data_IF_853851464564
#
_entry.id   IF_853851464564
#
_cell.length_a   1.000
_cell.length_b   1.000
_cell.length_c   1.000
_cell.angle_alpha   90.00
_cell.angle_beta   90.00
_cell.angle_gamma   90.00
#
_symmetry.space_group_name_H-M   'P 1'
#
loop_
_entity.id
_entity.type
_entity.pdbx_description
1 polymer ?
#
# COMPACT_ATOMS: atom_id res chain seq x y z
N UNK A 1 2.41 8.33 -30.11
CA UNK A 1 1.80 7.39 -28.55
C UNK A 1 1.75 6.66 -28.46
N UNK A 2 2.33 6.45 -27.31
CA UNK A 2 2.16 4.36 -27.29
C UNK A 2 1.56 4.24 -26.00
N UNK A 3 0.11 4.04 -25.82
CA UNK A 3 -0.65 3.75 -24.63
C UNK A 3 -0.10 2.18 -24.73
N UNK A 4 0.61 1.69 -23.10
CA UNK A 4 0.69 0.96 -22.75
C UNK A 4 -0.52 0.78 -21.67
N UNK A 5 -1.92 0.48 -21.86
CA UNK A 5 -2.68 -0.83 -21.10
C UNK A 5 -1.82 -1.80 -20.45
N UNK A 6 -1.38 -1.10 -19.49
CA UNK A 6 -1.11 -2.72 -18.28
C UNK A 6 -2.60 -3.55 -18.41
N UNK A 7 -2.72 -4.43 -19.43
CA UNK A 7 -3.62 -5.15 -19.41
C UNK A 7 -3.36 -5.98 -18.21
N UNK A 8 -4.30 -6.18 -17.07
CA UNK A 8 -4.64 -7.12 -16.35
C UNK A 8 -5.20 -8.79 -16.70
N UNK A 9 -3.75 -9.07 -17.18
CA UNK A 9 -3.72 -10.41 -18.03
C UNK A 9 -4.03 -10.99 -16.30
N UNK A 10 -5.53 -11.65 -16.46
CA UNK A 10 -6.59 -12.20 -15.23
C UNK A 10 -6.05 -12.66 -14.07
N UNK A 11 -6.18 -12.72 -12.84
CA UNK A 11 -5.61 -13.54 -11.81
C UNK A 11 -6.58 -14.69 -12.01
N UNK A 12 -5.69 -15.76 -13.12
CA UNK A 12 -5.91 -17.07 -12.70
C UNK A 12 -4.60 -17.93 -11.67
N UNK A 13 -4.71 -18.10 -10.70
CA UNK A 13 -3.73 -18.70 -10.29
C UNK A 13 -4.58 -20.20 -10.06
N UNK A 14 -4.23 -21.39 -11.65
CA UNK A 14 -4.62 -22.62 -11.46
C UNK A 14 -4.05 -23.09 -10.56
N UNK A 15 -4.48 -23.34 -8.93
CA UNK A 15 -3.45 -24.35 -8.21
C UNK A 15 -4.41 -25.54 -8.30
N UNK A 16 -3.19 -26.38 -9.15
CA UNK A 16 -3.81 -27.94 -9.55
C UNK A 16 -3.40 -28.33 -8.07
N UNK A 17 -4.04 -28.79 -7.40
CA UNK A 17 -4.25 -29.91 -6.32
C UNK A 17 -4.79 -31.16 -6.28
N UNK A 18 -3.53 -31.69 -6.50
CA UNK A 18 -3.69 -32.96 -6.79
C UNK A 18 -3.97 -33.47 -5.58
N UNK A 19 -5.65 -33.43 -4.97
CA UNK A 19 -6.10 -34.51 -4.23
C UNK A 19 -6.97 -35.05 -4.73
N UNK A 20 -6.72 -36.31 -5.37
CA UNK A 20 -7.20 -38.05 -5.47
C UNK A 20 -8.31 -37.81 -4.20
N UNK A 21 -9.34 -37.68 -5.09
CA UNK A 21 -11.02 -38.36 -4.46
C UNK A 21 -11.15 -37.64 -3.02
N UNK A 22 -12.28 -36.64 -3.61
CA UNK A 22 -13.74 -36.60 -2.95
C UNK A 22 -14.52 -35.68 -3.43
N UNK A 23 -15.75 -36.71 -3.75
CA UNK A 23 -17.14 -36.10 -4.74
C UNK A 23 -17.44 -35.01 -3.60
N UNK A 24 -17.25 -33.81 -4.13
CA UNK A 24 -18.25 -33.02 -3.49
C UNK A 24 -18.71 -32.04 -3.91
N UNK A 25 -19.70 -30.99 -4.33
CA UNK A 25 -20.32 -29.60 -5.15
C UNK A 25 -19.00 -28.86 -4.68
N UNK A 26 -18.43 -28.55 -5.87
CA UNK A 26 -17.45 -27.09 -5.85
C UNK A 26 -18.82 -25.91 -5.61
N UNK A 27 -18.40 -24.98 -5.07
CA UNK A 27 -18.80 -23.60 -4.22
C UNK A 27 -18.02 -23.08 -4.71
N UNK A 28 -18.32 -22.12 -6.11
CA UNK A 28 -17.66 -21.68 -6.85
C UNK A 28 -17.86 -19.89 -6.06
N UNK A 29 -17.18 -19.74 -5.15
CA UNK A 29 -16.56 -18.74 -4.81
C UNK A 29 -16.31 -17.78 -5.73
N UNK A 30 -16.96 -17.01 -6.53
CA UNK A 30 -16.34 -16.23 -7.67
C UNK A 30 -16.16 -14.93 -6.63
N UNK A 31 -14.64 -14.87 -6.69
CA UNK A 31 -13.92 -13.32 -6.07
C UNK A 31 -13.88 -12.46 -6.71
N UNK A 32 -15.08 -11.47 -6.42
CA UNK A 32 -14.98 -10.33 -7.39
C UNK A 32 -14.09 -9.29 -7.59
N UNK A 33 -13.82 -9.59 -8.98
CA UNK A 33 -12.79 -8.41 -9.69
C UNK A 33 -13.01 -7.38 -9.16
N UNK A 34 -12.55 -6.17 -8.19
CA UNK A 34 -12.84 -4.85 -7.88
C UNK A 34 -12.39 -3.92 -9.37
N UNK A 35 -12.99 -3.54 -9.84
CA UNK A 35 -12.88 -2.74 -10.98
C UNK A 35 -12.15 -1.71 -11.13
N UNK A 36 -11.30 -1.74 -11.66
CA UNK A 36 -9.91 -0.67 -11.54
C UNK A 36 -10.58 0.67 -11.21
N UNK A 37 -9.90 1.05 -10.34
CA UNK A 37 -10.89 2.56 -9.63
C UNK A 37 -10.16 3.72 -11.50
N UNK A 38 -10.83 4.47 -11.21
CA UNK A 38 -10.38 5.63 -12.47
C UNK A 38 -8.97 6.55 -12.08
N UNK A 39 -8.27 6.44 -13.28
CA UNK A 39 -6.40 7.05 -12.66
C UNK A 39 -7.01 8.49 -12.58
N UNK A 40 -6.75 8.48 -10.62
CA UNK A 40 -7.00 9.76 -10.08
C UNK A 40 -5.87 10.30 -10.83
N UNK A 41 -5.73 12.03 -11.33
CA UNK A 41 -4.99 12.58 -11.52
C UNK A 41 -3.99 13.62 -10.46
N UNK A 42 -4.99 13.78 -8.93
CA UNK A 42 -4.27 13.94 -7.95
C UNK A 42 -4.94 12.97 -6.97
N UNK A 43 -3.86 13.02 -5.96
CA UNK A 43 -3.95 12.02 -4.33
C UNK A 43 -3.73 13.04 -3.17
N UNK A 44 -4.46 12.75 -2.16
CA UNK A 44 -4.61 13.59 -0.57
C UNK A 44 -3.29 12.99 -0.13
N UNK A 45 -2.43 13.69 0.31
CA UNK A 45 -1.42 12.78 1.05
C UNK A 45 -1.59 14.03 2.49
N UNK A 46 -1.83 13.14 3.68
CA UNK A 46 -1.45 13.62 4.89
C UNK A 46 0.08 13.61 4.85
N UNK A 47 0.52 15.11 5.22
CA UNK A 47 1.85 15.73 5.50
C UNK A 47 1.71 15.37 7.50
N UNK A 48 3.07 14.55 7.98
CA UNK A 48 3.05 14.66 9.38
C UNK A 48 4.09 15.09 9.57
N UNK A 49 4.60 16.43 10.49
CA UNK A 49 5.36 16.52 10.75
C UNK A 49 6.62 15.80 11.67
N UNK A 50 8.14 15.67 11.53
CA UNK A 50 8.75 14.45 11.99
C UNK A 50 8.93 14.70 13.50
N UNK A 51 8.68 15.81 14.25
CA UNK A 51 8.80 15.88 15.34
C UNK A 51 6.55 15.37 16.21
N UNK A 52 6.11 15.05 15.08
CA UNK A 52 4.70 15.51 15.60
C UNK A 52 4.28 14.34 16.83
N UNK A 53 5.28 13.38 17.10
CA UNK A 53 4.76 13.00 18.98
C UNK A 53 5.11 13.49 19.64
N UNK A 54 6.15 14.36 19.49
CA UNK A 54 7.15 15.97 20.84
C UNK A 54 5.59 16.82 21.20
N UNK A 55 5.51 17.46 19.56
CA UNK A 55 4.40 17.51 19.26
C UNK A 55 2.88 17.69 20.25
N UNK A 56 2.33 16.54 19.67
CA UNK A 56 1.55 15.68 20.43
C UNK A 56 1.32 15.77 22.17
N UNK A 57 2.57 14.91 22.25
CA UNK A 57 2.70 15.38 23.88
C UNK A 57 2.57 16.39 24.51
N UNK A 58 3.63 17.42 24.15
CA UNK A 58 3.53 18.67 24.95
C UNK A 58 1.89 19.26 24.69
N UNK A 59 1.04 19.41 23.90
CA UNK A 59 0.02 19.81 23.57
C UNK A 59 -1.28 18.86 24.57
N UNK A 60 -0.93 17.36 24.80
CA UNK A 60 -1.73 16.33 25.58
C UNK A 60 -1.65 17.30 27.09
N UNK A 61 -0.31 17.04 27.48
CA UNK A 61 0.59 17.80 28.88
C UNK A 61 -0.42 18.95 28.80
N UNK A 62 -0.70 20.06 28.04
CA UNK A 62 -1.38 21.15 28.46
C UNK A 62 -2.55 21.28 28.05
N UNK A 63 -3.07 20.56 27.88
CA UNK A 63 -4.58 20.01 27.50
C UNK A 63 -5.41 19.37 29.43
N UNK A 64 -4.89 19.25 29.94
CA UNK A 64 -4.96 18.90 31.37
C UNK A 64 -6.48 17.92 31.53
N UNK A 65 -6.20 17.20 30.56
CA UNK A 65 -7.62 15.86 29.96
C UNK A 65 -8.18 15.73 31.22
N UNK A 66 -7.18 15.56 32.63
CA UNK A 66 -7.35 14.71 33.90
C UNK A 66 -8.86 15.71 34.76
N UNK A 67 -9.22 17.09 34.33
CA UNK A 67 -9.77 18.05 34.42
C UNK A 67 -11.53 17.51 34.43
N UNK A 68 -11.08 17.07 33.13
CA UNK A 68 -12.28 17.32 31.58
C UNK A 68 -12.89 15.48 32.31
N UNK A 69 -12.29 14.47 33.04
CA UNK A 69 -12.89 13.13 33.13
C UNK A 69 -13.90 13.22 34.21
N UNK A 70 -14.80 12.24 34.28
CA UNK A 70 -15.83 11.85 34.98
C UNK A 70 -15.50 11.03 35.79
N UNK A 71 -15.22 11.66 37.45
CA UNK A 71 -14.72 10.45 38.23
C UNK A 71 -15.68 9.87 38.94
N UNK A 72 -16.99 10.05 38.88
CA UNK A 72 -18.32 9.36 39.49
C UNK A 72 -18.06 8.14 38.86
N UNK A 73 -18.29 7.15 40.03
CA UNK A 73 -18.19 5.80 39.54
C UNK A 73 -19.79 5.17 39.20
N UNK A 74 -20.42 5.75 38.97
CA UNK A 74 -22.31 5.29 38.61
C UNK A 74 -22.10 6.04 36.75
N UNK A 75 -20.87 6.51 36.56
CA UNK A 75 -21.23 6.93 34.88
C UNK A 75 -20.82 6.01 33.90
N UNK A 76 -21.40 6.39 32.63
CA UNK A 76 -21.05 5.57 31.46
C UNK A 76 -19.12 5.63 31.49
N UNK A 77 -18.69 4.36 31.50
CA UNK A 77 -17.48 3.98 31.16
C UNK A 77 -16.91 4.26 30.16
N UNK A 78 -17.80 4.67 29.09
CA UNK A 78 -17.56 4.71 27.53
C UNK A 78 -17.39 6.44 27.31
N UNK A 79 -17.57 7.13 28.65
CA UNK A 79 -17.55 8.51 28.70
C UNK A 79 -16.24 9.50 28.59
N UNK A 80 -15.64 8.76 29.22
CA UNK A 80 -14.15 9.21 29.60
C UNK A 80 -13.16 8.59 28.46
N UNK A 81 -13.25 7.38 28.25
CA UNK A 81 -12.69 6.88 26.65
C UNK A 81 -12.60 7.86 25.46
N UNK A 82 -13.87 8.28 25.45
CA UNK A 82 -14.85 9.36 23.92
C UNK A 82 -13.85 10.99 24.23
N UNK A 83 -13.58 11.14 25.80
CA UNK A 83 -12.97 12.52 25.87
C UNK A 83 -11.36 12.24 25.61
N UNK A 84 -10.90 11.17 25.92
CA UNK A 84 -9.82 10.91 25.82
C UNK A 84 -9.14 10.67 24.00
N UNK A 85 -10.44 9.73 23.63
CA UNK A 85 -9.84 9.76 22.05
C UNK A 85 -10.14 11.17 21.47
N UNK A 86 -11.38 11.77 21.38
CA UNK A 86 -11.55 13.40 21.11
C UNK A 86 -10.31 13.77 21.29
N UNK A 87 -9.75 14.56 22.40
CA UNK A 87 -8.59 14.87 22.56
C UNK A 87 -7.01 15.01 21.82
N UNK A 88 -7.31 12.80 21.71
CA UNK A 88 -5.85 12.54 20.98
C UNK A 88 -6.02 12.93 19.54
N UNK A 89 -7.49 12.69 18.76
CA UNK A 89 -7.63 12.87 17.52
C UNK A 89 -7.74 14.27 17.00
N UNK A 90 -8.50 15.20 17.69
CA UNK A 90 -7.81 16.95 17.54
C UNK A 90 -6.82 17.66 17.41
N UNK A 91 -5.55 16.93 18.65
CA UNK A 91 -4.30 17.08 18.20
C UNK A 91 -3.93 16.89 17.13
N UNK A 92 -3.98 15.69 16.80
CA UNK A 92 -3.47 14.63 15.37
C UNK A 92 -3.80 15.91 14.60
N UNK A 93 -4.98 15.95 14.40
CA UNK A 93 -5.76 16.86 12.90
C UNK A 93 -5.46 18.39 12.73
N UNK A 94 -5.07 19.32 14.07
CA UNK A 94 -4.64 20.03 14.48
C UNK A 94 -3.10 20.41 13.80
N UNK A 95 -2.43 19.39 13.78
CA UNK A 95 -0.88 19.44 13.84
C UNK A 95 -0.88 18.85 12.26
N UNK A 96 -1.47 18.11 11.30
CA UNK A 96 -1.61 17.20 10.48
C UNK A 96 -2.02 18.20 9.32
N UNK A 97 -1.66 18.64 8.28
CA UNK A 97 -2.31 19.16 6.95
C UNK A 97 -2.45 18.10 6.03
N UNK A 98 -3.52 18.41 5.56
CA UNK A 98 -3.81 17.16 4.13
C UNK A 98 -3.59 18.52 2.91
N UNK A 99 -2.73 18.00 2.39
CA UNK A 99 -2.95 18.41 0.26
C UNK A 99 -2.94 17.63 -0.51
N UNK A 100 -3.80 18.16 -1.50
CA UNK A 100 -3.87 17.43 -3.13
C UNK A 100 -2.57 17.66 -3.65
N UNK A 101 -2.04 16.74 -4.19
CA UNK A 101 -1.11 17.02 -5.22
C UNK A 101 -1.02 15.88 -6.25
N UNK A 102 -0.16 16.49 -7.33
CA UNK A 102 -0.56 15.38 -8.85
C UNK A 102 -0.24 13.86 -8.88
N UNK A 103 -0.46 12.95 -9.24
CA UNK A 103 0.33 11.93 -8.85
C UNK A 103 1.63 11.22 -9.48
N UNK A 104 2.35 10.71 -9.04
CA UNK A 104 3.68 10.36 -9.59
C UNK A 104 3.84 9.14 -9.16
N UNK A 105 3.56 7.96 -10.29
CA UNK A 105 3.67 6.79 -10.30
C UNK A 105 5.13 6.12 -9.55
N UNK A 106 6.37 7.32 -9.76
CA UNK A 106 7.12 6.53 -9.12
C UNK A 106 7.29 7.13 -7.60
N UNK A 107 6.57 7.71 -7.30
CA UNK A 107 6.41 8.90 -5.87
C UNK A 107 5.41 8.00 -4.63
N UNK A 108 4.54 7.69 -5.26
CA UNK A 108 2.97 7.20 -4.77
C UNK A 108 2.95 5.61 -4.87
N UNK A 109 2.40 5.27 -3.77
CA UNK A 109 2.18 3.70 -3.84
C UNK A 109 0.52 3.23 -4.51
N UNK A 110 0.17 2.74 -5.36
CA UNK A 110 -0.96 2.32 -5.23
C UNK A 110 -1.50 1.24 -5.00
N UNK A 111 -0.90 0.40 -4.25
CA UNK A 111 -1.35 -0.96 -3.49
C UNK A 111 -0.46 -0.97 -2.29
N UNK A 112 -0.87 -0.88 -0.99
CA UNK A 112 -0.13 -1.08 0.59
C UNK A 112 0.79 -2.68 0.08
N UNK A 113 0.87 -3.34 -0.95
CA UNK A 113 2.04 -4.53 -0.85
C UNK A 113 3.03 -4.03 -1.39
N UNK A 114 3.09 -2.57 -2.28
CA UNK A 114 4.10 -2.08 -3.28
C UNK A 114 5.06 -1.54 -1.81
N UNK A 115 6.38 -2.15 -1.44
CA UNK A 115 7.08 -1.70 -1.07
C UNK A 115 8.28 -0.59 -1.75
N UNK A 116 7.66 0.98 -0.74
CA UNK A 116 8.55 2.19 -1.20
C UNK A 116 9.80 2.22 -1.68
N UNK A 117 10.83 1.14 -1.38
CA UNK A 117 12.16 0.90 -1.55
C UNK A 117 12.41 0.10 -2.68
N UNK A 118 12.49 -1.06 -2.93
CA UNK A 118 13.12 -2.03 -4.02
C UNK A 118 12.13 -2.07 -5.00
N UNK A 119 10.93 -2.64 -5.12
CA UNK A 119 10.21 -2.32 -5.94
C UNK A 119 9.95 -1.06 -7.10
N UNK A 120 9.76 0.07 -6.54
CA UNK A 120 9.44 1.26 -7.13
C UNK A 120 11.24 1.32 -7.40
N UNK A 121 12.14 1.31 -7.29
CA UNK A 121 13.46 2.24 -7.76
C UNK A 121 13.55 1.39 -8.69
N UNK A 122 13.22 -0.09 -8.55
CA UNK A 122 13.54 -0.84 -9.67
C UNK A 122 13.17 -0.94 -11.01
N UNK A 123 11.59 -0.69 -10.61
CA UNK A 123 10.70 0.41 -11.65
C UNK A 123 11.11 1.42 -12.16
N UNK A 124 11.80 2.53 -11.59
CA UNK A 124 12.53 3.97 -12.23
C UNK A 124 13.37 3.54 -12.85
N UNK A 125 14.46 2.40 -12.25
CA UNK A 125 15.62 2.60 -12.70
C UNK A 125 15.27 1.73 -14.42
N UNK A 126 14.46 0.39 -14.17
CA UNK A 126 13.67 0.14 -15.56
C UNK A 126 13.74 1.00 -16.62
N UNK A 127 12.93 2.20 -16.10
CA UNK A 127 12.09 2.84 -17.19
C UNK A 127 13.36 4.11 -17.69
N UNK A 128 14.10 4.24 -17.05
CA UNK A 128 15.07 4.73 -17.30
C UNK A 128 15.96 3.73 -18.46
N UNK A 129 16.34 2.48 -17.95
CA UNK A 129 16.74 2.09 -19.36
C UNK A 129 16.33 2.10 -20.41
N UNK A 130 15.13 1.77 -20.33
CA UNK A 130 13.82 1.50 -21.51
C UNK A 130 14.18 3.18 -22.63
N UNK A 131 14.26 4.20 -21.69
CA UNK A 131 14.26 5.62 -22.59
C UNK A 131 15.38 5.58 -22.84
N UNK A 132 16.88 5.04 -22.63
CA UNK A 132 18.05 4.91 -22.97
C UNK A 132 17.76 4.37 -24.46
N UNK A 133 17.46 3.19 -24.42
CA UNK A 133 17.84 2.08 -25.77
C UNK A 133 16.59 2.76 -26.72
N UNK A 134 16.04 3.33 -26.24
CA UNK A 134 14.61 4.16 -27.63
C UNK A 134 15.31 5.49 -27.62
N UNK A 135 16.44 6.13 -27.40
CA UNK A 135 16.88 7.14 -27.83
C UNK A 135 18.56 6.64 -28.60
N UNK A 136 19.09 5.82 -28.03
CA UNK A 136 20.21 4.67 -28.98
C UNK A 136 19.69 4.73 -30.57
N UNK A 137 20.49 4.69 -31.10
CA UNK A 137 20.62 4.15 -32.70
C UNK A 137 21.00 2.95 -32.72
N UNK A 138 19.70 2.28 -33.41
CA UNK A 138 19.46 0.55 -34.00
C UNK A 138 20.96 0.06 -33.71
N UNK A 139 21.88 0.30 -34.63
CA UNK A 139 22.80 -0.17 -34.77
C UNK A 139 24.27 0.01 -33.92
N UNK A 140 23.78 1.08 -32.84
CA UNK A 140 24.81 0.60 -31.78
C UNK A 140 24.73 -0.67 -30.78
N UNK A 141 25.47 -0.76 -30.61
CA UNK A 141 26.15 -2.14 -30.23
C UNK A 141 25.90 -1.81 -28.74
N UNK A 142 25.46 -0.94 -28.02
CA UNK A 142 24.84 -0.64 -26.64
C UNK A 142 23.28 -0.57 -26.58
N UNK A 143 22.97 -0.92 -27.73
CA UNK A 143 21.58 -1.03 -27.72
C UNK A 143 21.43 -2.44 -27.43
N UNK A 144 22.05 -3.33 -27.95
CA UNK A 144 21.69 -5.45 -27.01
C UNK A 144 22.48 -4.93 -25.92
N UNK A 145 23.44 -4.38 -25.03
CA UNK A 145 23.39 -4.59 -23.59
C UNK A 145 22.42 -3.92 -22.89
N UNK A 146 21.55 -2.84 -23.17
CA UNK A 146 20.52 -2.09 -22.95
C UNK A 146 19.60 -3.01 -22.80
N UNK A 147 19.16 -4.17 -24.16
CA UNK A 147 17.97 -4.96 -24.31
C UNK A 147 18.05 -6.13 -22.94
N UNK A 148 19.19 -6.58 -22.85
CA UNK A 148 19.30 -7.30 -21.77
C UNK A 148 19.40 -7.10 -20.21
N UNK A 149 19.56 -5.49 -19.95
CA UNK A 149 19.37 -5.36 -18.58
C UNK A 149 17.69 -5.24 -18.33
N UNK A 150 17.44 -4.29 -19.46
CA UNK A 150 15.57 -4.68 -19.48
C UNK A 150 15.42 -5.95 -19.28
N UNK A 151 15.62 -7.19 -19.77
CA UNK A 151 15.18 -8.31 -19.30
C UNK A 151 15.21 -8.85 -18.08
N UNK A 152 16.73 -8.70 -17.91
CA UNK A 152 17.24 -8.86 -16.47
C UNK A 152 16.32 -8.14 -15.34
N UNK A 153 15.80 -6.48 -15.71
CA UNK A 153 15.18 -5.79 -14.43
C UNK A 153 13.62 -6.18 -14.78
N UNK A 154 13.23 -6.42 -15.59
CA UNK A 154 11.84 -7.25 -15.78
C UNK A 154 11.85 -9.00 -15.01
N UNK A 155 12.60 -9.43 -15.13
CA UNK A 155 12.66 -11.05 -14.12
C UNK A 155 12.72 -10.33 -12.91
N UNK A 156 13.61 -9.38 -12.00
CA UNK A 156 14.01 -9.04 -10.98
C UNK A 156 12.58 -8.19 -10.51
N UNK A 157 12.09 -7.33 -10.90
CA UNK A 157 10.41 -6.88 -10.39
C UNK A 157 9.56 -7.79 -10.52
N UNK A 158 9.54 -9.00 -11.44
CA UNK A 158 8.27 -9.88 -11.39
C UNK A 158 8.31 -10.72 -9.84
N UNK A 159 10.23 -11.53 -9.70
CA UNK A 159 10.31 -11.90 -8.31
C UNK A 159 9.71 -11.06 -7.33
N UNK A 160 10.51 -9.54 -7.32
CA UNK A 160 10.42 -8.96 -6.19
C UNK A 160 8.50 -9.00 -5.69
N UNK A 161 7.98 -8.29 -6.84
CA UNK A 161 6.87 -8.31 -6.70
C UNK A 161 5.92 -9.62 -6.28
N UNK A 162 6.21 -11.08 -6.71
CA UNK A 162 5.48 -12.08 -6.55
C UNK A 162 6.45 -12.06 -5.12
N UNK A 163 7.20 -11.90 -4.41
CA UNK A 163 7.81 -12.31 -2.72
C UNK A 163 6.95 -10.81 -1.78
N UNK A 164 6.73 -9.85 -2.26
CA UNK A 164 6.23 -8.66 -1.88
C UNK A 164 4.59 -9.36 -1.52
N UNK A 165 3.76 -9.68 -2.21
CA UNK A 165 2.29 -10.70 -2.56
C UNK A 165 2.61 -11.42 -1.13
N UNK A 166 3.23 -11.92 -1.25
CA UNK A 166 3.33 -13.45 -0.96
C UNK A 166 3.15 -13.07 0.92
N UNK A 167 4.51 -12.27 1.04
CA UNK A 167 4.37 -11.41 2.28
C UNK A 167 3.38 -10.85 3.10
N UNK A 168 2.87 -9.98 1.80
CA UNK A 168 1.75 -9.12 2.23
C UNK A 168 0.43 -9.97 2.49
N UNK A 169 -0.10 -10.74 1.95
CA UNK A 169 -1.13 -11.88 2.00
C UNK A 169 -1.22 -12.65 3.62
N UNK A 170 0.08 -13.19 3.41
CA UNK A 170 0.61 -14.23 4.41
C UNK A 170 0.75 -13.53 6.32
N UNK A 171 1.07 -12.31 5.90
CA UNK A 171 0.49 -11.07 7.34
C UNK A 171 -1.07 -10.58 7.75
N UNK A 172 -1.47 -10.75 6.58
CA UNK A 172 -2.90 -10.54 6.53
C UNK A 172 -3.58 -11.76 7.25
N UNK A 173 -3.43 -13.39 6.73
CA UNK A 173 -3.73 -13.81 7.06
C UNK A 173 -3.23 -14.00 8.47
N UNK A 174 -2.36 -14.56 9.12
CA UNK A 174 -1.70 -14.52 10.32
C UNK A 174 -2.26 -13.39 11.27
N UNK A 175 -2.37 -12.72 10.97
CA UNK A 175 -3.07 -10.94 12.19
C UNK A 175 -4.80 -11.68 12.15
N UNK A 176 -5.89 -12.34 10.97
CA UNK A 176 -6.44 -12.14 11.07
C UNK A 176 -6.87 -13.47 11.98
N UNK A 177 -5.90 -14.66 11.84
CA UNK A 177 -6.08 -15.90 12.90
C UNK A 177 -5.59 -15.92 14.31
N UNK A 178 -4.18 -14.39 14.00
CA UNK A 178 -4.41 -14.49 15.58
C UNK A 178 -5.52 -13.71 16.50
N UNK A 179 -6.41 -12.72 15.76
CA UNK A 179 -7.22 -12.09 16.07
C UNK A 179 -9.08 -12.54 15.39
N UNK A 180 -9.51 -13.28 15.83
CA UNK A 180 -10.49 -14.05 15.62
C UNK A 180 -11.85 -13.15 15.90
N UNK A 181 -11.31 -12.26 16.96
CA UNK A 181 -12.76 -11.21 16.92
C UNK A 181 -13.50 -9.99 16.43
N UNK A 182 -12.10 -9.92 15.33
CA UNK A 182 -12.54 -8.79 14.62
C UNK A 182 -13.06 -8.84 13.11
N UNK A 183 -13.46 -10.06 12.94
CA UNK A 183 -14.35 -10.60 11.40
C UNK A 183 -15.48 -11.00 11.59
#
# INVERSE_FOLDING_TARGET
>A
MSDYVIESHACGIFVHLNITNIRSKTLLHTFQCQKSKPNNKYITIKNRPHNLHEIIKTDLQNMNIMQQMDYNPDTDPSRNYTITHNAISSTIDKHTTTKTVKFNKHKHKKSEWITQGHIRRSIRHRDKIHLKMKRTHPDSPQRYTLKTNIATYNKIIKKTITQAKAIHYNNIFTQAHNNPKDT
#
